data_IF_727173936351
#
_entry.id   IF_727173936351
#
_cell.length_a   1.000
_cell.length_b   1.000
_cell.length_c   1.000
_cell.angle_alpha   90.00
_cell.angle_beta   90.00
_cell.angle_gamma   90.00
#
_symmetry.space_group_name_H-M   'P 1'
#
loop_
_entity.id
_entity.type
_entity.pdbx_description
1 polymer ?
#
# COMPACT_ATOMS: atom_id res chain seq x y z
N UNK A 1 10.63 -30.02 -19.60
CA UNK A 1 10.11 -29.42 -18.63
C UNK A 1 11.11 -28.21 -17.84
N UNK A 2 11.91 -28.51 -17.62
CA UNK A 2 12.76 -27.90 -17.28
C UNK A 2 13.81 -26.73 -17.78
N UNK A 3 14.24 -27.36 -19.42
CA UNK A 3 14.79 -26.50 -19.48
C UNK A 3 14.27 -25.66 -21.05
N UNK A 4 13.11 -25.79 -20.66
CA UNK A 4 11.82 -24.45 -21.12
C UNK A 4 11.90 -23.33 -20.31
N UNK A 5 11.42 -23.67 -18.67
CA UNK A 5 11.71 -22.74 -18.46
C UNK A 5 13.02 -21.55 -17.59
N UNK A 6 14.46 -22.68 -17.91
CA UNK A 6 15.50 -22.00 -17.75
C UNK A 6 15.82 -21.10 -19.33
N UNK A 7 15.14 -21.52 -20.03
CA UNK A 7 15.39 -20.63 -21.79
C UNK A 7 14.76 -19.82 -21.45
N UNK A 8 12.98 -19.29 -20.70
CA UNK A 8 12.74 -18.50 -20.83
C UNK A 8 13.30 -17.31 -19.98
N UNK A 9 14.02 -17.88 -18.51
CA UNK A 9 14.00 -17.07 -17.87
C UNK A 9 15.28 -16.40 -18.28
N UNK A 10 16.30 -16.94 -18.90
CA UNK A 10 17.22 -16.68 -19.90
C UNK A 10 17.20 -15.82 -20.95
N UNK A 11 16.11 -16.19 -21.78
CA UNK A 11 15.64 -15.28 -23.16
C UNK A 11 14.80 -13.84 -22.09
N UNK A 12 14.39 -13.77 -21.08
CA UNK A 12 13.68 -12.66 -20.31
C UNK A 12 14.68 -11.73 -19.50
N UNK A 13 16.03 -12.10 -19.60
CA UNK A 13 17.13 -11.49 -18.83
C UNK A 13 17.42 -10.36 -19.31
N UNK A 14 17.44 -10.34 -21.04
CA UNK A 14 17.43 -9.37 -21.87
C UNK A 14 16.33 -8.09 -22.05
N UNK A 15 15.13 -7.98 -21.87
CA UNK A 15 14.23 -7.31 -22.56
C UNK A 15 13.85 -6.31 -21.27
N UNK A 16 14.09 -4.97 -21.84
CA UNK A 16 14.01 -3.65 -20.64
C UNK A 16 12.92 -3.63 -20.46
N UNK A 17 12.09 -4.19 -21.31
CA UNK A 17 10.58 -3.92 -20.36
C UNK A 17 10.08 -4.89 -20.24
N UNK A 18 10.85 -6.25 -19.57
CA UNK A 18 10.19 -7.21 -18.84
C UNK A 18 11.24 -7.01 -17.24
N UNK A 19 12.04 -6.73 -17.29
CA UNK A 19 12.79 -5.92 -15.95
C UNK A 19 11.81 -4.94 -15.59
N UNK A 20 11.82 -4.11 -15.95
CA UNK A 20 11.41 -2.68 -16.03
C UNK A 20 9.64 -3.34 -15.30
N UNK A 21 8.86 -3.96 -15.83
CA UNK A 21 7.41 -4.29 -15.18
C UNK A 21 7.72 -5.64 -13.54
N UNK A 22 8.74 -6.12 -13.61
CA UNK A 22 9.45 -6.82 -12.68
C UNK A 22 9.50 -6.42 -11.39
N UNK A 23 10.03 -4.90 -11.67
CA UNK A 23 10.97 -4.32 -10.79
C UNK A 23 9.87 -3.13 -10.28
N UNK A 24 9.21 -2.67 -11.21
CA UNK A 24 7.98 -1.20 -11.05
C UNK A 24 6.20 -1.78 -11.30
N UNK A 25 6.41 -3.03 -11.84
CA UNK A 25 5.12 -2.97 -12.03
C UNK A 25 4.56 -2.52 -13.44
N UNK A 26 3.11 -2.12 -13.67
CA UNK A 26 2.58 -1.89 -14.62
C UNK A 26 2.43 -0.13 -14.79
N UNK A 27 2.68 0.59 -13.49
CA UNK A 27 2.16 1.62 -13.02
C UNK A 27 3.45 2.51 -14.53
N UNK A 28 2.97 4.26 -14.23
CA UNK A 28 3.82 5.18 -14.76
C UNK A 28 5.55 4.59 -14.49
N UNK A 29 6.25 4.84 -15.71
CA UNK A 29 7.26 4.32 -15.60
C UNK A 29 8.50 5.32 -14.57
N UNK A 30 9.41 5.10 -13.60
CA UNK A 30 10.30 6.14 -12.94
C UNK A 30 11.14 7.28 -14.01
N UNK A 31 10.37 8.64 -13.73
CA UNK A 31 11.52 9.27 -14.84
C UNK A 31 12.35 10.18 -13.94
N UNK A 32 13.78 10.06 -14.51
CA UNK A 32 15.05 10.89 -13.96
C UNK A 32 16.00 11.22 -14.61
N UNK A 33 16.29 12.06 -14.53
CA UNK A 33 17.54 12.88 -15.41
C UNK A 33 18.31 13.73 -14.64
N UNK A 34 19.82 13.92 -15.22
CA UNK A 34 20.56 14.79 -14.54
C UNK A 34 20.74 16.17 -15.36
N UNK A 35 20.90 17.09 -14.42
CA UNK A 35 21.17 18.48 -15.49
C UNK A 35 21.96 19.22 -14.09
N UNK A 36 22.96 20.10 -14.77
CA UNK A 36 23.79 20.64 -14.20
C UNK A 36 24.39 19.96 -12.50
N UNK A 37 24.70 18.96 -13.02
CA UNK A 37 25.73 17.67 -12.07
C UNK A 37 24.06 17.29 -10.66
N UNK A 38 23.19 17.74 -11.02
CA UNK A 38 22.19 17.47 -9.78
C UNK A 38 21.14 16.47 -10.62
N UNK A 39 20.43 15.75 -9.66
CA UNK A 39 19.56 14.17 -10.40
C UNK A 39 18.15 15.21 -10.20
N UNK A 40 17.07 14.80 -10.66
CA UNK A 40 15.73 15.29 -10.76
C UNK A 40 15.05 13.51 -11.03
N UNK A 41 14.39 13.36 -10.36
CA UNK A 41 12.89 12.30 -10.57
C UNK A 41 12.08 14.03 -10.18
N UNK A 42 10.79 12.92 -11.59
CA UNK A 42 9.54 13.56 -11.60
C UNK A 42 8.95 12.49 -11.15
N UNK A 43 7.70 13.34 -10.58
CA UNK A 43 6.59 12.31 -9.31
C UNK A 43 5.73 12.78 -9.98
N UNK A 44 4.60 12.64 -10.68
CA UNK A 44 3.72 13.28 -11.54
C UNK A 44 3.57 14.30 -11.97
N UNK A 45 3.20 15.70 -11.54
CA UNK A 45 3.43 17.00 -11.63
C UNK A 45 4.11 17.61 -11.00
N UNK A 46 4.96 17.24 -10.24
CA UNK A 46 5.92 17.50 -9.26
C UNK A 46 7.37 17.05 -10.01
N UNK A 47 8.40 18.05 -9.65
CA UNK A 47 9.69 17.61 -9.99
C UNK A 47 10.41 17.94 -8.46
N UNK A 48 11.38 16.79 -8.12
CA UNK A 48 12.34 16.97 -7.08
C UNK A 48 13.68 17.21 -7.46
N UNK A 49 14.20 17.90 -6.80
CA UNK A 49 15.90 17.58 -7.17
C UNK A 49 16.52 17.07 -5.39
N UNK A 50 17.39 16.05 -6.39
CA UNK A 50 18.08 15.32 -5.25
C UNK A 50 19.17 15.43 -5.48
N UNK A 51 20.21 15.87 -4.54
CA UNK A 51 21.47 15.86 -4.23
C UNK A 51 22.18 15.06 -3.44
N UNK A 52 21.63 14.50 -2.71
CA UNK A 52 22.49 13.18 -2.26
C UNK A 52 22.02 11.70 -2.54
N UNK A 53 20.80 10.94 -2.96
CA UNK A 53 20.54 9.87 -3.58
C UNK A 53 21.13 9.28 -4.72
N UNK A 54 21.79 8.03 -4.53
CA UNK A 54 23.02 7.39 -5.50
C UNK A 54 21.89 6.17 -5.30
N UNK A 55 20.98 5.65 -4.82
CA UNK A 55 19.87 4.39 -5.23
C UNK A 55 18.32 5.46 -4.92
N UNK A 56 17.61 4.29 -5.94
CA UNK A 56 15.89 4.44 -5.36
C UNK A 56 15.93 4.28 -4.27
N UNK A 57 16.50 3.26 -3.40
CA UNK A 57 15.82 3.41 -1.92
C UNK A 57 16.71 4.40 -1.31
N UNK A 58 17.42 5.35 -1.58
CA UNK A 58 17.74 6.46 -0.89
C UNK A 58 16.58 7.56 -1.33
N UNK A 59 16.29 7.53 -2.22
CA UNK A 59 15.00 8.77 -2.85
C UNK A 59 13.89 7.94 -2.36
N UNK A 60 13.39 6.70 -1.97
CA UNK A 60 12.73 6.68 -1.45
C UNK A 60 12.24 6.85 -0.15
N UNK A 61 13.48 6.84 0.56
CA UNK A 61 13.52 7.75 2.16
C UNK A 61 13.57 9.19 2.26
N UNK A 62 14.42 9.76 1.14
CA UNK A 62 14.13 11.44 0.80
C UNK A 62 12.58 11.83 0.58
N UNK A 63 11.96 11.16 -0.25
CA UNK A 63 10.65 10.82 -0.55
C UNK A 63 9.63 10.99 0.62
N UNK A 64 9.60 9.71 1.53
CA UNK A 64 9.13 9.50 2.74
C UNK A 64 9.31 11.00 3.91
N UNK A 65 10.47 11.35 4.47
CA UNK A 65 10.86 12.51 5.07
C UNK A 65 10.55 13.83 4.40
N UNK A 66 10.14 14.03 3.11
CA UNK A 66 9.70 15.20 2.62
C UNK A 66 8.53 15.00 2.61
N UNK A 67 7.31 13.61 2.51
CA UNK A 67 6.10 14.01 2.84
C UNK A 67 6.06 13.84 4.10
N UNK A 68 6.00 13.31 5.11
CA UNK A 68 6.04 13.24 6.12
C UNK A 68 6.66 14.39 7.57
N UNK A 69 6.99 15.31 6.69
CA UNK A 69 8.48 15.94 7.26
C UNK A 69 9.36 16.06 8.40
N UNK A 70 10.53 15.47 8.12
CA UNK A 70 11.97 15.70 8.51
C UNK A 70 11.70 15.90 10.21
N UNK A 71 11.25 16.71 10.81
CA UNK A 71 10.96 17.54 11.65
C UNK A 71 9.99 16.66 12.34
N UNK A 72 8.40 16.70 11.90
CA UNK A 72 7.46 15.91 12.36
C UNK A 72 8.28 14.22 13.30
N UNK A 73 8.68 13.34 12.11
CA UNK A 73 9.61 12.49 12.19
C UNK A 73 10.16 12.62 13.83
N UNK A 74 11.15 13.46 14.33
CA UNK A 74 11.93 13.64 15.32
C UNK A 74 11.42 13.99 15.82
N UNK A 75 9.96 14.45 16.49
CA UNK A 75 9.76 15.49 17.13
C UNK A 75 9.51 14.39 18.43
N UNK A 76 9.76 14.34 19.76
CA UNK A 76 9.51 13.37 20.68
C UNK A 76 8.07 13.12 21.24
N UNK A 77 7.23 14.26 20.86
CA UNK A 77 5.81 13.80 21.38
C UNK A 77 5.38 12.78 20.30
N UNK A 78 6.26 12.30 19.11
CA UNK A 78 5.92 11.62 18.35
C UNK A 78 6.42 10.17 18.92
N UNK A 79 7.32 10.11 19.38
CA UNK A 79 8.11 8.74 19.25
C UNK A 79 7.73 7.58 19.73
N UNK A 80 6.58 7.51 20.41
CA UNK A 80 5.89 6.42 20.64
C UNK A 80 4.59 5.91 18.69
N UNK A 81 4.77 6.91 17.99
CA UNK A 81 3.83 6.54 16.35
C UNK A 81 4.71 5.54 16.09
N UNK A 82 4.40 4.90 15.08
CA UNK A 82 4.96 3.57 14.64
C UNK A 82 6.25 4.10 13.40
N UNK A 83 5.62 4.25 12.22
CA UNK A 83 6.96 5.79 11.56
C UNK A 83 7.31 6.60 12.35
N UNK A 84 7.60 6.93 13.16
CA UNK A 84 8.62 7.48 13.85
C UNK A 84 9.41 6.68 14.90
N UNK A 85 9.20 5.10 15.34
CA UNK A 85 9.97 4.47 15.60
C UNK A 85 11.20 3.40 14.58
N UNK A 86 10.07 3.41 13.38
CA UNK A 86 11.12 2.97 12.26
C UNK A 86 11.81 3.83 11.35
N UNK A 87 11.79 5.09 11.60
CA UNK A 87 12.57 6.05 11.41
C UNK A 87 13.42 6.20 12.31
N UNK A 88 13.37 5.92 13.64
CA UNK A 88 14.89 5.92 14.51
C UNK A 88 15.47 4.65 14.41
N UNK A 89 15.05 3.85 14.52
CA UNK A 89 15.59 2.11 14.33
C UNK A 89 16.07 2.41 13.33
N UNK A 90 15.99 2.49 12.26
CA UNK A 90 16.72 2.72 10.53
C UNK A 90 17.57 3.58 10.17
N UNK A 91 18.07 4.68 10.79
CA UNK A 91 18.97 5.56 11.10
C UNK A 91 20.05 5.45 12.48
N UNK A 92 19.58 4.72 13.44
CA UNK A 92 20.46 4.04 14.35
C UNK A 92 21.27 2.87 13.13
N UNK A 93 20.43 1.97 12.72
CA UNK A 93 21.18 0.54 12.29
C UNK A 93 22.06 1.22 10.70
N UNK A 94 21.30 2.54 9.89
CA UNK A 94 22.56 2.78 8.77
C UNK A 94 23.90 3.51 9.64
N UNK A 95 23.65 4.34 11.04
CA UNK A 95 24.85 4.83 11.35
C UNK A 95 26.29 3.68 11.59
N UNK A 96 25.44 2.67 12.26
CA UNK A 96 26.36 1.24 12.50
C UNK A 96 27.23 0.75 11.15
N UNK A 97 26.62 1.50 9.78
CA UNK A 97 27.37 0.27 8.56
C UNK A 97 28.52 1.06 7.90
N UNK A 98 28.89 0.61 7.51
CA UNK A 98 30.24 0.81 6.62
C UNK A 98 30.07 1.18 5.03
N UNK A 99 30.33 2.16 4.22
CA UNK A 99 30.39 2.50 2.94
C UNK A 99 31.48 1.50 2.21
N UNK A 100 30.80 0.93 1.33
CA UNK A 100 32.02 -0.28 0.36
C UNK A 100 33.21 0.98 -0.42
N UNK A 101 33.76 1.03 -1.28
CA UNK A 101 34.30 1.51 -1.59
C UNK A 101 34.04 2.39 -3.19
N UNK A 102 32.46 1.71 -3.25
CA UNK A 102 31.82 2.52 -4.22
C UNK A 102 30.72 3.60 -3.91
N UNK A 103 30.86 3.75 -2.56
CA UNK A 103 29.80 4.65 -1.20
C UNK A 103 28.75 4.17 -1.42
N UNK A 104 28.30 2.87 -1.33
CA UNK A 104 27.14 2.04 -1.21
C UNK A 104 26.97 2.27 0.08
N UNK A 105 25.86 1.41 0.69
CA UNK A 105 25.94 0.73 2.09
C UNK A 105 25.38 -0.81 1.49
N UNK A 106 25.94 -1.75 1.91
CA UNK A 106 25.51 -3.10 1.97
C UNK A 106 25.40 -3.69 3.66
N UNK A 107 23.87 -3.74 3.25
CA UNK A 107 23.78 -4.43 4.85
C UNK A 107 22.43 -5.33 4.94
N UNK A 108 21.87 -5.67 5.67
CA UNK A 108 20.88 -7.17 6.04
C UNK A 108 19.77 -5.77 5.97
N UNK A 109 18.34 -6.02 5.49
CA UNK A 109 17.64 -5.50 5.30
C UNK A 109 16.42 -5.98 7.10
N UNK A 110 16.32 -4.81 7.75
CA UNK A 110 15.75 -5.16 8.94
C UNK A 110 14.01 -4.98 8.74
N UNK A 111 13.40 -5.35 9.89
CA UNK A 111 12.30 -5.05 9.75
C UNK A 111 11.80 -3.41 9.55
N UNK A 112 12.04 -2.95 10.15
CA UNK A 112 11.72 -1.17 9.91
C UNK A 112 12.31 -0.63 9.07
N UNK A 113 13.42 -0.72 8.35
CA UNK A 113 13.95 -0.57 6.92
C UNK A 113 13.06 -0.68 5.81
N UNK A 114 12.56 -2.47 6.07
CA UNK A 114 11.31 -3.18 4.73
C UNK A 114 10.05 -2.49 5.51
N UNK A 115 9.70 -2.09 6.20
CA UNK A 115 8.41 -1.50 6.84
C UNK A 115 8.34 0.17 5.87
N UNK A 116 9.59 0.97 6.17
CA UNK A 116 9.95 2.14 5.93
C UNK A 116 9.62 2.45 4.10
N UNK A 117 10.82 1.40 3.49
CA UNK A 117 10.63 1.26 2.32
C UNK A 117 9.43 1.09 1.26
N UNK A 118 8.72 0.27 1.92
CA UNK A 118 7.33 -0.12 1.42
C UNK A 118 6.36 0.60 1.68
N UNK A 119 6.49 1.65 2.76
CA UNK A 119 5.30 2.18 2.63
C UNK A 119 5.99 3.64 1.70
N UNK A 120 7.21 4.42 1.60
CA UNK A 120 7.66 5.08 0.59
C UNK A 120 7.25 4.56 -0.63
N UNK A 121 7.37 3.62 -1.31
CA UNK A 121 7.27 2.79 -2.26
C UNK A 121 5.81 2.71 -2.79
N UNK A 122 5.06 2.76 -1.71
CA UNK A 122 3.46 2.85 -2.09
C UNK A 122 2.77 4.37 -2.07
N UNK A 123 3.43 4.77 -1.41
CA UNK A 123 3.22 6.36 -1.19
C UNK A 123 3.50 7.16 -2.83
N UNK A 124 5.04 6.89 -3.38
CA UNK A 124 6.02 7.39 -4.05
C UNK A 124 4.70 6.66 -5.63
N UNK A 125 4.19 5.53 -5.47
CA UNK A 125 3.10 5.16 -6.56
C UNK A 125 2.00 5.57 -6.64
N UNK A 126 1.23 5.80 -5.80
CA UNK A 126 0.32 6.98 -5.30
C UNK A 126 0.26 8.31 -6.21
N UNK A 127 1.23 9.15 -5.57
CA UNK A 127 1.76 10.31 -5.75
C UNK A 127 1.79 10.07 -7.45
N UNK A 128 2.73 9.16 -8.00
CA UNK A 128 3.37 9.38 -9.46
C UNK A 128 1.97 9.20 -10.07
N UNK A 129 1.61 7.73 -9.97
CA UNK A 129 0.26 7.63 -11.00
C UNK A 129 -0.80 8.59 -10.61
N UNK A 130 -1.40 8.54 -9.97
CA UNK A 130 -2.58 9.16 -9.80
C UNK A 130 -2.50 10.40 -8.90
N UNK A 131 -2.97 10.48 -7.60
CA UNK A 131 -2.50 11.62 -6.55
C UNK A 131 -2.51 11.01 -5.41
N UNK A 132 -1.79 11.51 -4.50
CA UNK A 132 -1.43 11.31 -2.62
C UNK A 132 -1.74 12.55 -2.08
N UNK A 133 -3.17 11.76 -1.87
CA UNK A 133 -4.13 13.05 -1.10
C UNK A 133 -3.66 13.24 0.82
N UNK A 134 -3.85 14.41 0.59
CA UNK A 134 -3.07 15.08 1.87
C UNK A 134 -4.32 14.76 3.58
N UNK A 135 -5.54 14.23 2.98
CA UNK A 135 -5.96 13.30 4.15
C UNK A 135 -5.50 12.16 4.26
N UNK A 136 -4.74 11.27 3.29
CA UNK A 136 -3.98 10.25 3.30
C UNK A 136 -2.87 9.86 4.46
N UNK A 137 -2.13 11.20 4.22
CA UNK A 137 -0.73 11.64 4.47
C UNK A 137 -1.51 11.99 6.73
N UNK A 138 -2.72 12.74 6.30
CA UNK A 138 -3.02 12.81 8.20
C UNK A 138 -3.22 11.70 8.38
N UNK A 139 -4.13 10.78 8.48
CA UNK A 139 -4.46 9.60 8.44
C UNK A 139 -3.14 8.86 9.13
N UNK A 140 -2.19 8.55 8.17
CA UNK A 140 -0.82 8.16 8.58
C UNK A 140 -0.40 8.78 9.42
N UNK A 141 -0.57 10.09 10.07
CA UNK A 141 0.50 10.48 11.33
C UNK A 141 -0.50 10.27 12.49
N UNK A 142 -2.08 9.90 12.29
CA UNK A 142 -2.47 9.54 13.46
C UNK A 142 -2.73 7.98 13.45
N UNK A 143 -2.45 7.63 14.73
CA UNK A 143 -2.11 6.43 15.70
C UNK A 143 -3.13 6.17 15.79
N UNK A 144 -4.26 6.09 15.72
CA UNK A 144 -5.60 5.65 15.75
C UNK A 144 -5.91 5.28 14.65
N UNK A 145 -5.61 5.99 13.14
CA UNK A 145 -5.96 5.49 11.94
C UNK A 145 -5.23 5.21 11.34
N UNK A 146 -3.41 4.98 11.62
CA UNK A 146 -2.81 4.51 11.59
C UNK A 146 -2.93 3.41 10.62
N UNK A 147 -3.54 2.23 11.17
CA UNK A 147 -3.34 0.74 10.62
C UNK A 147 -4.39 0.87 8.91
N UNK A 148 -5.51 1.18 9.19
CA UNK A 148 -6.77 1.25 8.09
C UNK A 148 -5.75 2.05 7.12
N UNK A 149 -5.46 3.25 7.09
CA UNK A 149 -4.69 4.30 5.88
C UNK A 149 -3.02 3.59 5.63
N UNK A 150 -2.71 2.59 6.68
CA UNK A 150 -1.28 2.12 5.93
C UNK A 150 -1.68 1.17 4.78
N UNK A 151 -2.89 -0.02 5.53
CA UNK A 151 -3.36 -0.78 4.55
C UNK A 151 -4.06 -0.20 2.87
N UNK A 152 -4.40 0.69 3.25
CA UNK A 152 -4.78 1.56 1.90
C UNK A 152 -3.69 1.79 1.51
N UNK A 153 -2.86 2.24 1.92
CA UNK A 153 -1.48 2.47 0.55
C UNK A 153 -1.58 0.94 -0.26
N UNK A 154 -1.30 -0.12 0.81
CA UNK A 154 -1.01 -0.95 0.03
C UNK A 154 -2.21 -1.66 -1.06
N UNK A 155 -3.51 -1.76 -0.90
CA UNK A 155 -4.17 -1.70 -1.86
C UNK A 155 -4.26 -1.26 -3.15
N UNK A 156 -3.88 0.26 -2.63
CA UNK A 156 -3.97 1.64 -3.87
C UNK A 156 -2.35 0.57 -4.75
N UNK A 157 -1.26 0.87 -4.30
CA UNK A 157 -0.21 0.71 -4.71
C UNK A 157 -0.19 -0.87 -5.07
N UNK A 158 -0.94 -1.84 -4.72
CA UNK A 158 -1.08 -3.48 -5.63
C UNK A 158 -1.91 -3.19 -6.80
N UNK A 159 -2.57 -2.49 -7.12
CA UNK A 159 -3.61 -2.07 -8.18
C UNK A 159 -2.56 -1.76 -9.44
N UNK A 160 -2.14 -0.52 -8.65
CA UNK A 160 -1.35 0.39 -9.50
C UNK A 160 -0.27 -0.63 -9.92
N UNK A 161 0.13 -1.64 -9.24
CA UNK A 161 1.28 -2.11 -9.33
C UNK A 161 1.28 -3.34 -10.71
N UNK A 162 -0.19 -3.51 -10.84
CA UNK A 162 -0.93 -4.68 -11.61
C UNK A 162 -1.29 -4.36 -12.25
N UNK A 163 -1.28 -3.13 -12.90
CA UNK A 163 -2.01 -1.80 -14.03
C UNK A 163 -3.30 -1.36 -14.42
N UNK A 164 -3.77 -1.43 -13.20
CA UNK A 164 -4.84 -0.15 -13.14
C UNK A 164 -4.81 0.62 -12.91
N UNK A 165 -5.54 1.80 -13.79
CA UNK A 165 -5.98 2.94 -13.44
C UNK A 165 -6.39 3.21 -12.48
N UNK A 166 -6.00 4.28 -11.48
CA UNK A 166 -6.97 4.12 -10.33
C UNK A 166 -7.34 5.58 -10.17
N UNK A 167 -8.87 5.71 -9.75
CA UNK A 167 -9.41 6.93 -9.34
C UNK A 167 -9.95 7.30 -7.99
N UNK A 168 -9.96 8.30 -7.33
CA UNK A 168 -10.36 8.76 -6.19
C UNK A 168 -11.87 8.96 -5.97
N UNK A 169 -12.44 8.35 -5.37
CA UNK A 169 -13.70 9.39 -5.26
C UNK A 169 -13.82 10.01 -4.81
N UNK A 170 -14.64 11.31 -4.54
CA UNK A 170 -14.96 12.43 -3.89
C UNK A 170 -15.64 12.22 -2.56
N UNK A 171 -15.02 12.29 -1.54
CA UNK A 171 -15.90 12.25 -0.35
C UNK A 171 -16.52 13.37 0.51
N UNK A 172 -16.26 14.60 -0.68
CA UNK A 172 -16.58 16.00 -0.03
C UNK A 172 -18.05 16.25 -0.23
N UNK A 173 -18.71 15.10 -0.54
CA UNK A 173 -20.02 15.22 -0.73
C UNK A 173 -20.71 13.99 0.04
N UNK A 174 -20.78 14.08 1.43
CA UNK A 174 -21.48 13.12 2.16
C UNK A 174 -23.09 12.58 1.83
N UNK A 175 -23.19 13.40 0.99
CA UNK A 175 -25.19 12.49 0.45
C UNK A 175 -25.17 11.07 0.14
N UNK A 176 -23.94 10.60 0.09
CA UNK A 176 -23.59 9.21 -0.70
C UNK A 176 -22.66 8.49 -0.86
N UNK A 177 -22.42 7.36 0.01
CA UNK A 177 -21.65 6.46 0.68
C UNK A 177 -20.50 5.93 -0.99
N UNK A 178 -19.55 6.57 -0.72
CA UNK A 178 -18.67 6.19 -2.34
C UNK A 178 -17.69 5.30 -1.79
N UNK A 179 -17.24 4.51 -2.95
CA UNK A 179 -16.19 3.23 -2.42
C UNK A 179 -14.41 4.18 -2.89
N UNK A 180 -13.71 3.17 -1.87
CA UNK A 180 -12.55 4.57 -1.64
C UNK A 180 -11.99 4.47 -2.74
N UNK A 181 -12.06 3.46 -4.45
CA UNK A 181 -11.43 3.40 -4.95
C UNK A 181 -12.58 3.09 -6.28
N UNK A 182 -12.28 4.03 -7.53
CA UNK A 182 -12.20 2.84 -8.93
C UNK A 182 -11.40 2.58 -9.31
N UNK A 183 -11.10 1.34 -9.75
CA UNK A 183 -10.08 0.88 -10.40
C UNK A 183 -10.60 0.44 -11.52
N UNK A 184 -10.08 0.93 -12.98
CA UNK A 184 -9.90 1.03 -14.62
C UNK A 184 -8.91 -0.38 -14.31
N UNK A 185 -9.19 -1.48 -15.53
CA UNK A 185 -8.26 -2.43 -15.87
C UNK A 185 -8.04 -2.04 -16.91
N UNK A 186 -6.76 -1.41 -17.07
CA UNK A 186 -6.36 -0.80 -18.54
C UNK A 186 -6.12 -1.40 -20.31
N UNK A 187 -6.13 -2.99 -19.87
CA UNK A 187 -6.46 -3.78 -21.09
C UNK A 187 -7.73 -3.73 -21.66
N UNK A 188 -8.72 -4.10 -20.71
CA UNK A 188 -10.39 -4.04 -21.16
C UNK A 188 -11.03 -2.95 -20.69
N UNK A 189 -10.67 -1.94 -20.15
CA UNK A 189 -11.91 -0.65 -19.96
C UNK A 189 -12.65 -1.08 -18.71
N UNK A 190 -12.65 -2.50 -18.26
CA UNK A 190 -13.86 -2.77 -17.44
C UNK A 190 -13.57 -2.22 -15.93
N UNK A 191 -14.51 -1.36 -15.23
CA UNK A 191 -14.01 -0.92 -13.87
C UNK A 191 -14.38 -1.78 -12.59
N UNK A 192 -13.97 -1.37 -11.32
CA UNK A 192 -14.32 -2.03 -10.50
C UNK A 192 -14.26 -0.93 -9.13
N UNK A 193 -15.61 -0.71 -8.23
CA UNK A 193 -15.56 -0.32 -7.20
C UNK A 193 -15.33 -1.25 -6.15
N UNK A 194 -13.54 -0.14 -5.81
CA UNK A 194 -13.05 -1.15 -4.59
C UNK A 194 -13.30 -0.42 -3.19
N UNK A 195 -13.30 -1.60 -2.18
CA UNK A 195 -13.49 -1.38 -0.72
C UNK A 195 -12.38 -1.56 -0.11
N UNK A 196 -11.91 -1.38 0.82
CA UNK A 196 -10.58 -1.68 1.69
C UNK A 196 -11.10 -1.40 2.98
N UNK A 197 -10.85 -2.22 4.10
CA UNK A 197 -11.21 -2.77 5.08
C UNK A 197 -10.41 -3.49 5.71
N UNK A 198 -10.08 -3.01 7.24
CA UNK A 198 -8.84 -3.58 7.74
C UNK A 198 -9.26 -3.91 9.65
N UNK A 199 -9.63 -5.32 10.05
CA UNK A 199 -9.69 -5.34 11.11
C UNK A 199 -8.98 -5.02 11.69
N UNK A 200 -8.92 -4.14 12.56
CA UNK A 200 -8.63 -2.95 13.65
C UNK A 200 -7.84 -4.26 14.79
N UNK A 201 -6.70 -4.51 15.40
CA UNK A 201 -6.20 -5.52 16.83
C UNK A 201 -5.66 -4.40 17.48
N UNK A 202 -6.33 -4.37 18.26
CA UNK A 202 -5.01 -3.98 19.75
C UNK A 202 -3.55 -4.19 19.32
N UNK A 203 -2.65 -3.06 20.06
CA UNK A 203 -1.78 -3.48 20.17
C UNK A 203 -0.76 -3.50 18.98
N UNK A 204 -1.25 -3.55 17.85
CA UNK A 204 -0.86 -3.73 16.47
C UNK A 204 -0.50 -2.31 16.02
N UNK A 205 0.41 -2.15 15.35
CA UNK A 205 1.51 -0.78 14.90
C UNK A 205 0.46 0.44 15.67
N UNK A 206 0.92 0.27 17.07
CA UNK A 206 0.44 1.44 18.08
C UNK A 206 -0.93 1.44 18.33
N UNK A 207 -2.26 0.90 17.86
CA UNK A 207 -3.58 0.84 18.38
C UNK A 207 -4.13 0.77 19.53
N UNK A 208 -4.62 1.70 20.09
CA UNK A 208 -4.92 1.80 21.56
C UNK A 208 -6.07 0.77 21.85
N UNK A 209 -6.96 0.48 20.43
CA UNK A 209 -8.18 -0.36 20.76
C UNK A 209 -7.87 -1.21 19.46
N UNK A 210 -9.03 -2.19 19.27
CA UNK A 210 -9.25 -2.73 18.26
C UNK A 210 -10.10 -3.90 18.70
N UNK A 211 -10.69 -4.81 17.46
CA UNK A 211 -11.50 -6.22 17.74
C UNK A 211 -10.70 -7.38 17.25
N UNK A 212 -10.68 -8.04 18.30
CA UNK A 212 -9.69 -9.52 18.00
C UNK A 212 -11.02 -10.83 17.36
N UNK A 213 -12.11 -10.48 17.45
CA UNK A 213 -13.00 -11.07 16.75
C UNK A 213 -13.09 -11.24 15.12
N UNK A 214 -13.63 -11.98 14.84
CA UNK A 214 -13.52 -12.13 13.25
C UNK A 214 -15.20 -11.78 12.57
N UNK A 215 -16.02 -11.55 13.52
CA UNK A 215 -17.19 -11.11 13.47
C UNK A 215 -17.76 -9.87 12.34
N UNK A 216 -16.27 -8.91 12.71
CA UNK A 216 -15.76 -7.36 11.82
C UNK A 216 -15.91 -7.97 10.26
N UNK A 217 -15.25 -9.35 9.91
CA UNK A 217 -15.00 -9.65 8.58
C UNK A 217 -16.65 -9.42 8.17
N UNK A 218 -17.63 -10.46 8.33
CA UNK A 218 -19.00 -10.19 7.96
C UNK A 218 -19.94 -8.98 7.78
N UNK A 219 -19.18 -7.55 8.96
CA UNK A 219 -19.78 -6.41 9.24
C UNK A 219 -19.22 -5.48 7.70
N UNK A 220 -17.76 -5.56 7.65
CA UNK A 220 -17.10 -4.95 6.72
C UNK A 220 -17.70 -5.44 5.20
N UNK A 221 -17.58 -6.96 5.19
CA UNK A 221 -18.31 -7.52 3.77
C UNK A 221 -19.86 -6.82 3.57
N UNK A 222 -20.88 -6.46 4.41
CA UNK A 222 -21.66 -6.04 4.41
C UNK A 222 -21.71 -4.49 4.19
N UNK A 223 -21.21 -4.03 4.64
CA UNK A 223 -20.85 -2.51 4.38
C UNK A 223 -20.40 -2.32 3.22
N UNK A 224 -19.30 -2.99 2.66
CA UNK A 224 -18.68 -2.61 1.39
C UNK A 224 -20.05 -2.92 0.15
N UNK A 225 -20.90 -4.24 0.64
CA UNK A 225 -21.91 -3.97 -0.38
C UNK A 225 -22.82 -3.88 -0.98
N UNK A 226 -23.29 -3.14 0.41
CA UNK A 226 -24.43 -2.11 1.07
C UNK A 226 -24.19 -0.55 0.09
N UNK A 227 -22.87 -0.61 -0.51
CA UNK A 227 -22.55 0.73 -1.58
C UNK A 227 -23.05 0.67 -2.82
N UNK A 228 -23.81 1.80 -3.27
CA UNK A 228 -24.38 1.85 -4.57
C UNK A 228 -23.02 1.86 -5.28
N UNK A 229 -23.11 1.21 -6.59
CA UNK A 229 -21.91 1.26 -7.72
C UNK A 229 -23.24 0.55 -8.96
N UNK A 230 -22.91 0.50 -10.06
CA UNK A 230 -23.01 0.18 -11.10
C UNK A 230 -21.71 -1.07 -11.56
N UNK A 231 -20.85 -0.55 -11.39
CA UNK A 231 -19.64 -1.33 -11.25
C UNK A 231 -19.70 -2.76 -10.82
N UNK A 232 -18.62 -3.27 -11.57
CA UNK A 232 -18.14 -4.74 -10.81
C UNK A 232 -17.00 -4.31 -9.28
N UNK A 233 -17.45 -5.26 -7.72
CA UNK A 233 -16.89 -5.01 -6.76
C UNK A 233 -15.70 -5.99 -6.48
N UNK A 234 -14.76 -5.07 -5.99
CA UNK A 234 -13.12 -5.58 -5.27
C UNK A 234 -13.26 -5.52 -4.16
N UNK A 235 -13.55 -6.42 -2.70
CA UNK A 235 -13.30 -5.81 -1.24
C UNK A 235 -12.55 -6.44 -1.07
N UNK A 236 -11.32 -5.67 -0.51
CA UNK A 236 -9.97 -5.93 0.27
C UNK A 236 -10.64 -6.36 2.06
N UNK A 237 -10.30 -7.47 2.72
CA UNK A 237 -10.32 -7.24 3.81
C UNK A 237 -9.05 -7.93 4.49
N UNK A 238 -7.97 -6.55 5.20
CA UNK A 238 -7.04 -7.29 6.34
C UNK A 238 -7.18 -7.66 7.51
N UNK A 239 -7.11 -8.90 7.70
CA UNK A 239 -7.29 -9.33 9.49
C UNK A 239 -6.65 -9.03 10.39
N UNK A 240 -5.17 -8.51 10.06
CA UNK A 240 -3.85 -8.22 10.60
C UNK A 240 -4.23 -9.30 12.48
N UNK A 241 -4.14 -10.55 12.37
CA UNK A 241 -3.77 -11.57 13.39
C UNK A 241 -2.81 -12.48 13.57
N UNK A 242 -2.36 -12.56 14.61
CA UNK A 242 -1.30 -13.60 14.83
C UNK A 242 -2.49 -15.18 14.91
N UNK A 243 -3.27 -15.25 15.05
CA UNK A 243 -4.36 -16.58 15.14
C UNK A 243 -3.81 -17.31 13.78
N UNK A 244 -2.93 -18.45 14.20
CA UNK A 244 -3.00 -19.32 13.38
C UNK A 244 -4.11 -20.19 11.97
N UNK A 245 -5.47 -20.31 13.44
CA UNK A 245 -6.63 -20.94 12.68
C UNK A 245 -7.40 -20.03 11.52
N UNK A 246 -7.26 -18.63 11.83
CA UNK A 246 -7.60 -17.67 11.37
C UNK A 246 -8.70 -17.54 9.94
N UNK A 247 -7.99 -18.19 9.02
CA UNK A 247 -8.98 -18.73 7.91
C UNK A 247 -9.91 -19.50 7.49
N UNK A 248 -9.86 -20.64 8.68
CA UNK A 248 -10.88 -21.43 8.82
C UNK A 248 -12.13 -20.60 9.71
N UNK A 249 -11.93 -20.06 10.79
CA UNK A 249 -13.52 -19.47 11.23
C UNK A 249 -13.75 -18.01 10.67
N UNK A 250 -12.67 -17.56 9.82
CA UNK A 250 -13.45 -16.40 8.66
C UNK A 250 -13.73 -17.13 7.86
N UNK A 251 -13.81 -17.94 6.81
CA UNK A 251 -14.09 -18.98 5.90
C UNK A 251 -15.96 -19.57 6.39
N UNK A 252 -15.69 -20.00 7.71
CA UNK A 252 -17.23 -20.19 8.03
C UNK A 252 -18.42 -19.12 8.59
N UNK A 253 -17.60 -17.64 8.65
CA UNK A 253 -18.41 -16.58 8.56
C UNK A 253 -18.84 -16.33 7.11
N UNK A 254 -17.99 -16.09 6.13
CA UNK A 254 -18.22 -16.30 4.90
C UNK A 254 -19.38 -17.21 4.18
N UNK A 255 -18.86 -18.34 4.12
CA UNK A 255 -19.85 -19.31 3.79
C UNK A 255 -21.60 -19.19 3.98
N UNK A 256 -21.62 -18.62 5.65
CA UNK A 256 -22.86 -18.34 6.15
C UNK A 256 -23.53 -17.29 5.07
N UNK A 257 -22.32 -15.66 5.45
CA UNK A 257 -23.09 -15.00 4.51
C UNK A 257 -23.35 -14.83 3.35
N UNK A 258 -22.54 -16.02 2.61
CA UNK A 258 -23.16 -16.13 1.13
C UNK A 258 -24.08 -16.67 0.70
N UNK A 259 -24.89 -17.21 1.62
CA UNK A 259 -26.14 -18.24 2.18
C UNK A 259 -27.19 -17.08 2.60
N UNK A 260 -26.97 -16.18 3.35
CA UNK A 260 -27.95 -15.65 4.05
C UNK A 260 -27.71 -13.95 4.03
N UNK A 261 -26.67 -13.27 3.68
CA UNK A 261 -26.58 -12.10 3.24
C UNK A 261 -27.50 -11.73 2.24
N UNK A 262 -28.24 -10.26 3.00
CA UNK A 262 -29.01 -9.58 2.24
C UNK A 262 -28.54 -7.85 2.34
N UNK A 263 -29.00 -7.05 0.90
CA UNK A 263 -28.71 -5.81 1.27
C UNK A 263 -30.02 -5.42 0.66
N UNK A 264 -30.83 -4.60 1.17
CA UNK A 264 -32.09 -4.01 1.09
C UNK A 264 -33.02 -5.28 1.11
N UNK A 265 -33.21 -5.86 1.86
CA UNK A 265 -33.88 -6.98 1.33
C UNK A 265 -33.88 -8.08 0.19
N UNK A 266 -32.48 -7.71 -0.82
CA UNK A 266 -31.99 -8.30 -1.92
C UNK A 266 -30.82 -9.71 -1.68
N UNK A 267 -31.09 -10.48 -2.18
CA UNK A 267 -29.67 -11.25 -2.10
C UNK A 267 -28.43 -9.86 -2.58
N UNK A 268 -27.25 -10.15 -1.12
CA UNK A 268 -26.15 -9.19 -1.24
C UNK A 268 -25.71 -9.38 -2.91
N UNK A 269 -25.28 -8.29 -3.63
CA UNK A 269 -24.32 -8.37 -5.24
C UNK A 269 -23.28 -8.85 -4.63
N UNK A 270 -22.81 -9.47 -5.78
CA UNK A 270 -21.49 -10.36 -5.77
C UNK A 270 -20.26 -9.46 -6.10
N UNK A 271 -19.15 -9.99 -5.70
CA UNK A 271 -17.83 -9.27 -5.31
C UNK A 271 -16.77 -10.46 -5.38
N UNK A 272 -15.32 -10.03 -5.65
CA UNK A 272 -14.30 -10.07 -5.76
C UNK A 272 -13.41 -9.94 -4.10
N UNK A 273 -13.73 -10.87 -3.66
CA UNK A 273 -13.42 -10.33 -2.07
C UNK A 273 -11.49 -11.64 -1.90
N UNK A 274 -10.78 -10.73 -1.28
CA UNK A 274 -9.00 -9.77 -1.25
C UNK A 274 -9.21 -10.57 0.29
N UNK A 275 -8.65 -11.69 0.69
CA UNK A 275 -8.27 -11.83 2.22
C UNK A 275 -6.90 -11.66 2.64
N UNK A 276 -6.72 -10.86 3.04
CA UNK A 276 -4.97 -10.82 3.49
C UNK A 276 -4.46 -10.89 4.90
N UNK A 277 -3.72 -11.39 5.50
CA UNK A 277 -2.98 -11.11 6.65
C UNK A 277 -1.91 -10.83 6.59
N UNK A 278 -1.40 -9.65 7.01
CA UNK A 278 0.06 -8.97 7.26
C UNK A 278 0.02 -9.29 8.62
N UNK A 279 0.81 -10.10 9.21
CA UNK A 279 1.65 -10.35 10.24
C UNK A 279 2.68 -9.34 10.83
N UNK A 280 2.77 -7.93 11.16
CA UNK A 280 3.31 -6.63 11.21
C UNK A 280 3.93 -6.56 12.91
#
# INVERSE_FOLDING_TARGET
MENILLKYFDDQIENPDYRKIKQQGFGKSIKSWISNGERYINVNNEILKITSCKTFHDFLFYFFEYKFDKNWLKDPKNINHPLSIWYHIKNEFISKQQVNTQGYYNAPCTGAIMALLRLSYNLYLLAHNVELQNSLIKRLKQVEQFQGAYYETYVASYLIYSGFKIEIEDESNGSKKHHDYIAIAKETGIKYAVEVKLCSRKNILGAAAGNDSFKSVGDHLHGALSKPTEDKRIIFIELNTGKNNWFKEVNEILNQKELTLTVNRNPAPSAYLFLTNTNY
#
